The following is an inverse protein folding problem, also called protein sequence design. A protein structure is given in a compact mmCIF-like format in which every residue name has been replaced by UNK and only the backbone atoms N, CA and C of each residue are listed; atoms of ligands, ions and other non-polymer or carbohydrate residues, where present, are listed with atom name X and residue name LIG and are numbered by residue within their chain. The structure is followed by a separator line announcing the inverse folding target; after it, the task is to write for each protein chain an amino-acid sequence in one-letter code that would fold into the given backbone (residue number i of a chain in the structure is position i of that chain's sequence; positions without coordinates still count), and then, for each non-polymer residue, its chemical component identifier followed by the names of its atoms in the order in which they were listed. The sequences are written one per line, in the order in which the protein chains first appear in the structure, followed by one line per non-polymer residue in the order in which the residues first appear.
data_IF_934660941853
#
_entry.id   IF_934660941853
#
_cell.length_a   1.000
_cell.length_b   1.000
_cell.length_c   1.000
_cell.angle_alpha   90.00
_cell.angle_beta   90.00
_cell.angle_gamma   90.00
#
_symmetry.space_group_name_H-M   'P 1'
#
loop_
_entity.id
_entity.type
_entity.pdbx_description
1 polymer ?
#
# COMPACT_ATOMS: atom_id res chain seq x y z
N UNK A 1 1.30 -17.34 -5.10
CA UNK A 1 1.08 -16.80 -3.95
C UNK A 1 1.18 -15.13 -4.53
N UNK A 2 -0.23 -14.74 -4.52
CA UNK A 2 0.46 -13.21 -3.98
C UNK A 2 -0.49 -12.34 -3.02
N UNK A 3 0.45 -12.04 -2.03
CA UNK A 3 0.10 -11.76 -0.94
C UNK A 3 -0.60 -10.53 -0.84
N UNK A 4 -1.44 -9.89 -0.18
CA UNK A 4 -2.14 -8.78 -0.46
C UNK A 4 -2.53 -8.04 1.26
N UNK A 5 -1.59 -8.69 2.15
CA UNK A 5 -1.49 -7.59 3.31
C UNK A 5 -1.37 -7.14 3.50
N UNK A 6 -1.44 -5.77 4.53
CA UNK A 6 -0.29 -4.45 4.72
C UNK A 6 0.67 -5.24 5.32
N UNK A 7 1.66 -4.16 5.10
CA UNK A 7 3.13 -4.33 5.54
C UNK A 7 4.16 -4.68 4.75
N UNK A 8 5.20 -5.10 4.92
CA UNK A 8 6.67 -5.16 4.28
C UNK A 8 7.29 -6.45 4.73
N UNK A 9 6.92 -7.38 5.59
CA UNK A 9 7.72 -8.17 6.49
C UNK A 9 6.76 -9.19 5.79
N UNK A 10 5.84 -9.44 5.89
CA UNK A 10 5.23 -10.84 5.30
C UNK A 10 5.16 -10.80 4.25
N UNK A 11 6.04 -10.14 3.22
CA UNK A 11 6.28 -10.43 1.77
C UNK A 11 7.89 -11.14 1.82
N UNK A 12 8.40 -10.87 3.04
CA UNK A 12 9.34 -12.34 2.83
C UNK A 12 9.56 -13.69 3.80
N UNK A 13 8.68 -13.60 4.98
CA UNK A 13 7.91 -14.98 5.40
C UNK A 13 7.02 -15.70 4.44
N UNK A 14 6.43 -14.84 3.67
CA UNK A 14 5.78 -15.75 2.33
C UNK A 14 7.02 -16.45 1.48
N UNK A 15 8.23 -15.44 1.16
CA UNK A 15 8.80 -16.32 0.07
C UNK A 15 9.87 -17.17 0.74
N UNK A 16 9.66 -17.13 2.31
CA UNK A 16 10.86 -18.18 2.20
C UNK A 16 9.61 -19.78 2.75
N UNK A 17 8.58 -19.20 2.93
CA UNK A 17 7.46 -20.40 3.01
C UNK A 17 7.11 -21.19 1.59
N UNK A 18 6.80 -20.47 0.53
CA UNK A 18 6.92 -21.27 -0.92
C UNK A 18 8.31 -21.46 -1.58
N UNK A 19 9.33 -21.00 -1.06
CA UNK A 19 10.49 -21.30 -1.52
C UNK A 19 11.08 -22.70 -1.73
N UNK A 20 9.81 -23.93 -0.64
CA UNK A 20 10.17 -25.06 -0.80
C UNK A 20 8.98 -25.39 -1.41
N UNK A 21 7.96 -24.64 -2.44
CA UNK A 21 7.18 -25.91 -3.20
C UNK A 21 8.05 -26.02 -4.80
N UNK A 22 8.94 -24.84 -4.88
CA UNK A 22 9.45 -24.79 -6.28
C UNK A 22 10.11 -23.17 -6.67
N UNK A 23 10.92 -22.78 -7.25
CA UNK A 23 10.90 -21.77 -8.32
C UNK A 23 9.92 -21.27 -8.70
N UNK A 24 9.35 -19.67 -7.95
CA UNK A 24 8.57 -18.94 -8.69
C UNK A 24 7.08 -19.02 -7.94
N UNK A 25 6.77 -19.53 -6.71
CA UNK A 25 5.39 -19.60 -6.32
C UNK A 25 5.20 -18.58 -5.51
N UNK A 26 5.69 -16.91 -4.94
CA UNK A 26 5.88 -16.21 -5.11
C UNK A 26 5.45 -14.61 -5.58
N UNK A 27 4.79 -13.70 -5.63
CA UNK A 27 4.85 -12.37 -6.26
C UNK A 27 5.39 -11.59 -5.37
N UNK A 28 5.65 -10.01 -5.27
CA UNK A 28 5.58 -8.99 -4.50
C UNK A 28 3.89 -8.14 -4.93
N UNK A 29 3.26 -8.11 -3.96
CA UNK A 29 2.07 -7.18 -4.03
C UNK A 29 1.40 -6.50 -2.82
N UNK A 30 0.29 -5.79 -2.93
CA UNK A 30 -0.17 -5.39 -2.00
C UNK A 30 -1.86 -5.13 -3.07
N UNK A 31 -2.64 -4.62 -2.21
CA UNK A 31 -4.16 -4.32 -2.27
C UNK A 31 -4.58 -3.32 -1.53
N UNK A 32 -5.09 -1.64 -2.54
CA UNK A 32 -5.97 -0.65 -1.67
C UNK A 32 -6.98 -0.93 -2.06
N UNK A 33 -8.14 -0.97 -1.21
CA UNK A 33 -9.15 -0.99 -0.30
C UNK A 33 -9.51 -0.38 1.06
N UNK A 34 -10.91 0.17 0.82
CA UNK A 34 -11.25 0.43 2.21
C UNK A 34 -13.00 -0.08 2.76
N UNK A 35 -12.40 -1.74 3.14
CA UNK A 35 -14.06 -2.00 3.41
C UNK A 35 -13.71 -2.88 5.36
N UNK A 36 -14.71 -3.35 5.28
CA UNK A 36 -14.79 -3.95 6.78
C UNK A 36 -15.89 -5.39 6.59
N UNK A 37 -15.91 -5.91 7.70
CA UNK A 37 -16.75 -6.82 7.81
C UNK A 37 -18.34 -6.10 8.76
N UNK A 38 -19.31 -6.06 7.82
CA UNK A 38 -20.26 -5.34 8.68
C UNK A 38 -21.35 -6.51 9.68
N UNK A 39 -21.50 -7.21 8.66
CA UNK A 39 -21.93 -8.36 9.34
C UNK A 39 -21.54 -9.94 8.57
N UNK A 40 -22.05 -11.28 9.30
CA UNK A 40 -21.62 -12.12 8.93
C UNK A 40 -22.42 -12.30 7.48
N UNK A 41 -21.44 -12.32 6.28
CA UNK A 41 -21.60 -12.58 4.70
C UNK A 41 -21.75 -11.24 3.96
N UNK A 42 -21.72 -9.88 5.25
CA UNK A 42 -21.65 -8.74 4.68
C UNK A 42 -20.33 -7.97 4.38
N UNK A 43 -19.48 -7.42 3.44
CA UNK A 43 -18.90 -6.62 3.45
C UNK A 43 -19.60 -5.00 3.25
N UNK A 44 -18.59 -4.61 3.80
CA UNK A 44 -19.07 -2.86 4.05
C UNK A 44 -17.82 -1.99 3.15
N UNK A 45 -18.29 -1.28 1.71
CA UNK A 45 -16.78 -0.94 1.29
C UNK A 45 -17.29 0.33 0.49
N UNK A 46 -16.23 1.61 1.19
CA UNK A 46 -16.90 2.85 1.15
C UNK A 46 -15.86 3.63 0.54
N UNK A 47 -13.87 3.28 -0.15
CA UNK A 47 -13.41 4.04 -0.36
C UNK A 47 -12.20 3.38 -0.92
N UNK A 48 -11.44 3.77 -2.02
CA UNK A 48 -10.68 3.56 -3.13
C UNK A 48 -11.81 2.33 -4.15
N UNK A 49 -12.39 3.61 -4.45
CA UNK A 49 -13.25 3.22 -5.90
C UNK A 49 -12.91 3.61 -7.24
N UNK A 50 -12.39 2.39 -8.01
CA UNK A 50 -12.20 0.95 -7.92
C UNK A 50 -11.21 0.71 -6.78
N UNK A 51 -11.39 -0.63 -6.32
CA UNK A 51 -10.18 -0.84 -5.20
C UNK A 51 -9.24 -1.42 -6.80
N UNK A 52 -8.20 -1.51 -6.24
CA UNK A 52 -6.71 -2.22 -6.75
C UNK A 52 -5.48 -2.91 -6.35
N UNK A 53 -5.39 -3.97 -6.99
CA UNK A 53 -4.06 -4.59 -6.71
C UNK A 53 -2.96 -4.44 -7.21
N UNK A 54 -1.95 -3.58 -6.88
CA UNK A 54 -0.49 -3.65 -6.65
C UNK A 54 0.39 -4.96 -6.84
N UNK A 55 0.92 -5.16 -8.09
CA UNK A 55 1.68 -7.00 -8.06
C UNK A 55 2.33 -6.84 -9.04
N UNK A 56 3.26 -7.52 -8.89
CA UNK A 56 5.10 -7.80 -9.57
C UNK A 56 6.09 -8.73 -9.47
N UNK A 57 6.87 -9.15 -10.17
CA UNK A 57 7.60 -9.74 -10.04
C UNK A 57 9.15 -9.57 -8.36
N UNK A 58 9.46 -10.32 -7.73
CA UNK A 58 10.58 -9.66 -7.07
C UNK A 58 12.23 -9.60 -7.54
N UNK A 59 12.14 -9.55 -9.10
CA UNK A 59 13.08 -9.72 -9.59
C UNK A 59 12.89 -8.22 -10.41
N UNK A 60 11.40 -7.64 -10.42
CA UNK A 60 11.27 -6.51 -11.14
C UNK A 60 10.82 -7.08 -12.22
N UNK A 61 11.63 -7.37 -13.45
CA UNK A 61 10.93 -7.64 -14.99
C UNK A 61 9.50 -8.07 -14.72
N UNK A 62 8.41 -8.29 -15.68
CA UNK A 62 7.04 -8.64 -15.69
C UNK A 62 7.62 -10.17 -16.39
N UNK A 63 6.80 -11.43 -15.87
CA UNK A 63 6.86 -12.65 -16.79
C UNK A 63 5.82 -13.23 -17.43
N UNK A 64 5.51 -14.04 -18.25
CA UNK A 64 4.61 -14.68 -18.58
C UNK A 64 3.47 -14.66 -17.80
N UNK A 65 3.25 -15.31 -16.38
CA UNK A 65 2.58 -15.96 -15.57
C UNK A 65 2.38 -14.17 -14.68
N UNK A 66 2.95 -12.94 -14.76
CA UNK A 66 2.29 -12.13 -14.26
C UNK A 66 1.40 -11.43 -15.21
N UNK A 67 1.98 -11.29 -16.26
CA UNK A 67 0.93 -11.41 -17.31
C UNK A 67 -0.44 -11.91 -17.51
N UNK A 68 -0.50 -13.46 -17.53
CA UNK A 68 -1.49 -14.03 -16.92
C UNK A 68 -2.59 -13.42 -15.97
N UNK A 69 -1.86 -13.48 -14.77
CA UNK A 69 -2.58 -13.07 -13.49
C UNK A 69 -3.84 -11.63 -13.70
N UNK A 70 -2.29 -10.40 -14.66
CA UNK A 70 -3.19 -9.02 -14.73
C UNK A 70 -4.14 -9.34 -15.81
N UNK A 71 -3.91 -9.93 -17.43
CA UNK A 71 -5.40 -10.75 -17.82
C UNK A 71 -6.70 -11.35 -16.97
N UNK A 72 -6.07 -12.02 -15.84
CA UNK A 72 -7.32 -12.42 -15.07
C UNK A 72 -7.94 -11.32 -14.26
N UNK A 73 -6.96 -10.36 -14.17
CA UNK A 73 -7.45 -9.48 -12.82
C UNK A 73 -8.00 -8.29 -13.73
N UNK A 74 -8.05 -8.09 -15.00
CA UNK A 74 -8.30 -7.10 -16.10
C UNK A 74 -9.84 -7.42 -16.30
N UNK A 75 -10.07 -8.79 -16.43
CA UNK A 75 -11.34 -9.63 -16.52
C UNK A 75 -12.79 -9.59 -15.33
N UNK A 76 -11.84 -8.75 -14.28
CA UNK A 76 -12.80 -8.59 -12.69
C UNK A 76 -13.48 -7.43 -13.05
N UNK A 77 -14.54 -7.55 -13.31
CA UNK A 77 -15.17 -5.77 -13.24
C UNK A 77 -15.53 -5.00 -11.92
N UNK A 78 -15.32 -4.04 -11.97
CA UNK A 78 -14.98 -3.42 -10.42
C UNK A 78 -14.02 -3.24 -10.02
N UNK A 79 -12.93 -3.71 -9.91
CA UNK A 79 -11.80 -3.13 -9.85
C UNK A 79 -10.86 -3.46 -10.61
N UNK A 80 -9.51 -2.93 -10.47
CA UNK A 80 -8.14 -3.09 -10.98
C UNK A 80 -7.05 -3.71 -10.72
N UNK A 81 -6.18 -4.12 -11.51
CA UNK A 81 -4.67 -5.24 -11.40
C UNK A 81 -3.79 -4.02 -12.04
N UNK A 82 -2.92 -3.76 -11.24
CA UNK A 82 -1.91 -2.85 -11.88
C UNK A 82 -0.21 -3.56 -11.63
N UNK A 83 0.01 -4.13 -13.12
CA UNK A 83 1.20 -5.05 -12.78
C UNK A 83 2.41 -3.90 -13.15
N UNK A 84 3.79 -3.98 -12.02
CA UNK A 84 4.28 -3.03 -11.44
C UNK A 84 5.86 -3.98 -12.00
N UNK A 85 6.73 -2.99 -13.00
CA UNK A 85 7.84 -3.35 -12.64
C UNK A 85 9.06 -3.28 -11.72
N UNK A 86 8.59 -2.40 -10.49
CA UNK A 86 9.40 -2.43 -9.31
C UNK A 86 7.66 -2.23 -8.17
N UNK A 87 7.31 -3.65 -8.20
CA UNK A 87 6.15 -3.37 -7.08
C UNK A 87 6.43 -3.47 -5.61
N UNK A 88 7.97 -4.01 -5.62
CA UNK A 88 8.53 -3.20 -3.94
C UNK A 88 8.21 -2.13 -3.35
N UNK A 89 8.76 -0.83 -4.96
CA UNK A 89 8.92 0.58 -4.39
C UNK A 89 7.21 0.57 -4.11
N UNK A 90 6.32 0.51 -4.89
CA UNK A 90 5.13 0.53 -4.58
C UNK A 90 4.50 0.38 -2.81
N UNK A 91 4.90 -1.20 -2.66
CA UNK A 91 4.47 -1.57 -1.60
C UNK A 91 4.93 -0.71 -0.52
N UNK A 92 6.35 -0.25 -0.49
CA UNK A 92 6.62 0.32 0.28
C UNK A 92 6.24 1.93 0.39
N UNK A 93 5.88 2.40 -0.75
CA UNK A 93 5.11 4.03 -0.96
C UNK A 93 3.92 3.37 0.35
N UNK A 94 3.08 2.90 -0.44
CA UNK A 94 2.51 2.33 0.45
C UNK A 94 1.94 2.28 2.17
N UNK A 95 3.45 1.56 2.50
CA UNK A 95 3.51 1.03 4.04
C UNK A 95 4.34 2.52 4.17
N UNK A 96 5.00 3.20 4.15
CA UNK A 96 5.22 4.41 4.61
C UNK A 96 3.90 5.66 4.69
N UNK A 97 3.56 5.51 3.77
CA UNK A 97 1.91 6.14 4.10
C UNK A 97 1.11 5.85 5.13
N UNK A 98 0.63 4.42 5.30
CA UNK A 98 0.04 4.31 6.18
C UNK A 98 0.71 3.91 7.30
N UNK A 99 1.66 3.47 7.69
CA UNK A 99 2.70 3.32 9.23
C UNK A 99 2.68 4.55 9.47
N UNK A 100 3.21 6.27 9.28
CA UNK A 100 3.04 7.09 9.30
C UNK A 100 2.05 7.75 10.24
N UNK A 101 1.09 7.51 8.81
CA UNK A 101 -0.58 8.10 10.02
C UNK A 101 -0.64 7.44 10.57
N UNK A 102 -0.84 6.47 10.78
CA UNK A 102 -1.20 5.47 11.65
C UNK A 102 -0.82 5.65 13.10
N UNK A 103 0.51 5.70 12.54
CA UNK A 103 1.23 6.28 14.30
C UNK A 103 0.97 7.48 14.68
N UNK A 104 0.49 8.58 14.32
CA UNK A 104 0.34 9.75 14.64
C UNK A 104 -1.28 9.77 15.09
N UNK A 105 -1.68 9.18 13.93
CA UNK A 105 -3.36 8.76 14.63
C UNK A 105 -3.25 8.37 16.25
N UNK A 106 -2.30 7.39 16.67
CA UNK A 106 -2.54 6.34 17.89
C UNK A 106 -2.26 7.47 18.90
N UNK A 107 -1.22 8.60 18.92
CA UNK A 107 -0.24 8.67 19.78
C UNK A 107 -1.35 10.10 20.21
N UNK A 108 -2.43 11.13 19.09
CA UNK A 108 -2.72 12.33 18.90
C UNK A 108 -4.21 12.13 19.36
N UNK A 109 -4.61 10.86 19.25
CA UNK A 109 -6.19 10.70 19.24
C UNK A 109 -6.93 10.90 18.34
N UNK A 110 -7.99 10.75 18.50
CA UNK A 110 -9.31 10.06 17.42
C UNK A 110 -10.05 11.39 16.30
N UNK A 111 -8.93 12.69 16.85
CA UNK A 111 -9.75 14.02 16.52
C UNK A 111 -8.09 14.51 15.03
N UNK A 112 -7.20 13.37 15.21
CA UNK A 112 -6.18 13.80 14.42
C UNK A 112 -6.45 12.61 12.87
N UNK A 113 -7.51 13.19 12.52
CA UNK A 113 -7.71 12.63 10.86
C UNK A 113 -6.81 12.83 9.75
N UNK A 114 -6.99 11.80 8.68
CA UNK A 114 -5.65 12.10 7.89
C UNK A 114 -5.81 13.16 7.35
N UNK A 115 -7.07 14.02 6.97
CA UNK A 115 -7.04 15.21 6.36
C UNK A 115 -6.50 16.50 7.46
N UNK A 116 -6.77 16.47 8.77
CA UNK A 116 -6.34 17.15 9.62
C UNK A 116 -4.94 17.31 10.53
N UNK A 117 -4.33 16.31 9.98
CA UNK A 117 -2.39 15.90 10.03
C UNK A 117 -1.63 16.87 8.91
N UNK A 118 -2.31 17.32 7.99
CA UNK A 118 -1.48 18.13 7.43
C UNK A 118 -1.45 19.33 7.59
N UNK A 119 -2.64 19.91 8.51
CA UNK A 119 -3.08 21.06 8.63
C UNK A 119 -2.37 21.66 10.16
N UNK A 120 -1.77 20.90 11.01
CA UNK A 120 -1.20 20.96 12.42
C UNK A 120 0.43 20.72 12.49
N UNK A 121 0.84 22.16 12.61
CA UNK A 121 2.59 22.35 12.04
C UNK A 121 3.18 21.13 12.89
N UNK A 122 2.83 20.67 13.93
CA UNK A 122 3.37 19.41 15.37
C UNK A 122 3.24 18.35 14.32
N UNK A 123 1.87 17.92 13.76
CA UNK A 123 1.55 16.96 13.60
C UNK A 123 2.34 16.51 12.09
N UNK A 124 1.88 17.71 11.13
CA UNK A 124 2.94 17.44 9.72
C UNK A 124 4.28 16.87 10.32
N UNK A 125 5.14 17.81 10.76
CA UNK A 125 6.34 17.72 11.48
C UNK A 125 6.54 15.91 11.70
N UNK A 126 5.88 15.54 12.72
CA UNK A 126 6.02 14.43 13.28
C UNK A 126 5.60 13.48 11.98
N UNK A 127 4.57 13.20 11.30
CA UNK A 127 4.40 12.90 10.11
C UNK A 127 5.08 12.74 9.56
N UNK A 128 6.04 14.04 8.71
CA UNK A 128 6.78 13.95 7.83
C UNK A 128 8.42 12.93 8.56
N UNK A 129 8.60 13.07 9.65
CA UNK A 129 9.93 12.53 10.17
C UNK A 129 9.67 11.39 10.28
N UNK A 130 8.55 10.32 10.60
CA UNK A 130 8.71 9.44 10.45
C UNK A 130 8.34 8.72 9.65
N UNK A 131 7.84 9.27 7.91
CA UNK A 131 8.30 9.11 7.18
C UNK A 131 9.13 9.00 5.81
N UNK A 132 10.14 10.04 6.51
CA UNK A 132 11.57 9.76 6.07
C UNK A 132 12.46 8.93 6.85
N UNK A 133 11.92 8.63 8.12
CA UNK A 133 12.70 7.40 8.73
C UNK A 133 12.67 5.81 7.89
N UNK A 134 10.94 6.05 7.32
CA UNK A 134 10.63 4.71 6.92
C UNK A 134 11.09 4.47 5.42
N UNK A 135 11.30 5.37 4.47
CA UNK A 135 12.14 6.09 3.49
C UNK A 135 13.68 5.23 3.48
N UNK A 136 14.14 6.00 4.62
CA UNK A 136 15.55 5.55 4.89
C UNK A 136 15.70 4.21 4.80
N UNK A 137 15.25 3.79 6.16
CA UNK A 137 15.08 1.76 5.97
C UNK A 137 14.64 1.42 4.83
N UNK A 138 13.82 1.84 3.85
CA UNK A 138 13.42 0.95 3.01
C UNK A 138 14.82 1.36 2.16
N UNK A 139 15.38 2.15 1.60
CA UNK A 139 16.83 2.45 1.40
C UNK A 139 18.19 1.61 1.53
N UNK A 140 18.13 1.62 2.51
CA UNK A 140 18.93 0.12 3.36
C UNK A 140 18.69 -1.31 2.80
N UNK A 141 17.15 -1.49 2.38
CA UNK A 141 17.32 -2.89 1.75
C UNK A 141 17.40 -2.62 0.28
N UNK A 142 17.98 -1.70 -0.47
CA UNK A 142 18.31 -1.49 -1.87
C UNK A 142 16.86 -1.17 -2.70
N UNK A 143 15.74 -0.59 -1.96
CA UNK A 143 14.42 -0.55 -2.71
C UNK A 143 14.66 0.81 -2.77
N UNK A 144 14.24 1.18 -4.56
CA UNK A 144 14.30 2.86 -4.84
C UNK A 144 12.75 3.27 -4.71
N UNK A 145 12.51 3.98 -3.32
CA UNK A 145 11.54 5.16 -3.14
C UNK A 145 11.95 6.11 -3.21
N UNK A 146 11.81 6.91 -4.08
CA UNK A 146 12.63 8.67 -3.85
C UNK A 146 11.23 9.78 -2.99
N UNK A 147 11.82 9.83 -2.46
CA UNK A 147 11.68 11.65 -1.43
C UNK A 147 10.76 12.73 -2.36
N UNK A 148 10.79 12.15 -3.50
CA UNK A 148 9.98 13.05 -4.45
C UNK A 148 8.60 12.78 -4.36
N UNK A 149 8.59 11.95 -4.05
CA UNK A 149 7.29 10.58 -4.13
C UNK A 149 6.42 10.99 -2.66
N UNK A 150 7.32 11.64 -1.45
CA UNK A 150 6.88 12.16 -0.82
C UNK A 150 6.09 13.22 -0.73
N UNK A 151 6.86 14.13 -1.14
CA UNK A 151 5.87 15.32 -1.48
C UNK A 151 4.78 15.42 -2.44
N UNK A 152 5.33 14.72 -3.07
CA UNK A 152 3.30 14.65 -3.78
C UNK A 152 2.24 14.02 -2.98
N UNK A 153 3.20 13.45 -2.04
CA UNK A 153 1.40 12.73 -1.23
C UNK A 153 1.23 13.41 -0.02
N UNK A 154 1.96 14.32 0.56
CA UNK A 154 2.15 15.74 1.41
C UNK A 154 1.48 16.32 1.08
N UNK A 155 1.73 17.13 -0.23
CA UNK A 155 0.94 18.24 -0.70
C UNK A 155 -0.28 18.12 -1.52
N UNK A 156 -0.40 16.51 -1.63
CA UNK A 156 -1.90 16.64 -2.27
C UNK A 156 -2.95 17.04 -0.86
N UNK A 157 -3.38 18.29 -1.13
CA UNK A 157 -4.47 18.75 -0.24
C UNK A 157 -5.60 17.73 0.01
N UNK A 158 -6.20 17.58 0.96
CA UNK A 158 -8.10 17.91 1.37
C UNK A 158 -8.82 18.31 0.25
N UNK A 159 -9.11 17.23 -0.27
CA UNK A 159 -10.68 17.08 -0.83
C UNK A 159 -11.39 16.71 0.31
N UNK A 160 -12.42 17.47 0.53
CA UNK A 160 -13.13 17.04 1.32
C UNK A 160 -13.81 15.68 0.96
N UNK A 161 -13.75 14.69 1.93
CA UNK A 161 -14.75 13.26 1.98
C UNK A 161 -15.96 13.94 1.94
N UNK A 162 -16.47 14.49 0.52
CA UNK A 162 -18.19 14.49 1.04
C UNK A 162 -18.75 13.40 1.63
N UNK A 163 -19.32 13.28 2.80
CA UNK A 163 -19.75 12.40 2.90
C UNK A 163 -21.34 12.38 2.28
N UNK A 164 -21.35 11.54 0.72
CA UNK A 164 -22.75 11.77 0.68
C UNK A 164 -23.51 10.50 1.19
N UNK A 165 -24.45 11.72 2.18
CA UNK A 165 -25.43 10.69 3.24
C UNK A 165 -26.16 9.62 2.14
#
# INVERSE_FOLDING_TARGET
VLPLQNGVEGLSTIKEIVSSWGKGHALAGCCNIVSAIAEPGHIKHWAANPPYITFGEFSGTPTERTQQVKAILDAAPGMEGHLEDDALAKIWEKFTFICSTTAVQATTGPHATQDVIPQIPELYLTWRTAMTEIINLCHSYGIKYEMEQLEKRVEAPSTPLECRH
#
